data_IF_111974426048
#
_entry.id   IF_111974426048
#
_cell.length_a   1.000
_cell.length_b   1.000
_cell.length_c   1.000
_cell.angle_alpha   90.00
_cell.angle_beta   90.00
_cell.angle_gamma   90.00
#
_symmetry.space_group_name_H-M   'P 1'
#
loop_
_entity.id
_entity.type
_entity.pdbx_description
1 polymer ?
#
# COMPACT_ATOMS: atom_id res chain seq x y z
N UNK A 1 30.49 -25.01 -14.41
CA UNK A 1 30.10 -25.13 -13.16
C UNK A 1 29.18 -23.72 -13.07
N UNK A 2 27.78 -24.00 -13.22
CA UNK A 2 26.66 -22.55 -12.77
C UNK A 2 26.43 -22.40 -11.43
N UNK A 3 27.12 -21.33 -10.97
CA UNK A 3 26.58 -21.26 -9.78
C UNK A 3 25.08 -21.32 -9.94
N UNK A 4 24.53 -21.85 -8.54
CA UNK A 4 23.36 -22.28 -8.00
C UNK A 4 22.71 -20.69 -7.99
N UNK A 5 21.52 -19.90 -8.46
CA UNK A 5 21.39 -18.49 -8.03
C UNK A 5 20.42 -19.10 -7.35
N UNK A 6 20.49 -18.63 -5.73
CA UNK A 6 19.64 -19.18 -4.41
C UNK A 6 18.28 -17.93 -4.84
N UNK A 7 17.07 -18.75 -5.07
CA UNK A 7 15.64 -18.30 -5.22
C UNK A 7 15.70 -17.45 -3.80
N UNK A 8 15.13 -16.39 -3.97
CA UNK A 8 14.88 -15.33 -3.00
C UNK A 8 13.43 -16.04 -2.83
N UNK A 9 13.90 -16.15 -1.43
CA UNK A 9 12.21 -16.95 -0.81
C UNK A 9 11.16 -15.68 -0.54
N UNK A 10 10.22 -15.45 -1.83
CA UNK A 10 9.67 -14.69 -1.94
C UNK A 10 8.63 -14.97 -0.75
N UNK A 11 8.69 -13.87 0.35
CA UNK A 11 7.58 -13.49 1.53
C UNK A 11 6.03 -13.50 0.98
N UNK A 12 5.49 -14.62 1.37
CA UNK A 12 4.46 -14.63 0.78
C UNK A 12 3.48 -13.62 1.56
N UNK A 13 1.97 -13.21 1.08
CA UNK A 13 1.09 -12.16 1.06
C UNK A 13 0.45 -12.57 2.22
N UNK A 14 0.34 -14.08 2.63
CA UNK A 14 -0.09 -14.04 3.92
C UNK A 14 0.26 -14.54 5.24
N UNK A 15 2.06 -15.14 5.13
CA UNK A 15 2.91 -14.39 5.92
C UNK A 15 3.79 -13.16 6.23
N UNK A 16 2.73 -11.91 5.07
CA UNK A 16 3.26 -10.70 5.59
C UNK A 16 2.45 -9.97 6.61
N UNK A 17 1.01 -10.32 6.34
CA UNK A 17 -0.26 -9.99 6.89
C UNK A 17 -0.17 -10.83 8.42
N UNK A 18 0.67 -12.31 8.87
CA UNK A 18 -0.03 -13.11 9.98
C UNK A 18 0.68 -11.83 10.98
N UNK A 19 1.19 -10.89 11.13
CA UNK A 19 1.26 -10.02 12.33
C UNK A 19 0.23 -9.46 12.89
N UNK A 20 -0.60 -8.86 11.75
CA UNK A 20 -2.08 -8.22 11.60
C UNK A 20 -3.06 -8.81 12.74
N UNK A 21 -2.86 -7.63 14.09
CA UNK A 21 -4.27 -8.16 14.97
C UNK A 21 -5.34 -8.45 14.28
N UNK A 22 -6.26 -9.29 14.56
CA UNK A 22 -7.99 -9.33 14.27
C UNK A 22 -8.18 -8.61 15.42
N UNK A 23 -9.22 -7.32 15.08
CA UNK A 23 -9.84 -6.49 15.99
C UNK A 23 -11.49 -7.10 16.38
N UNK A 24 -11.61 -8.03 15.71
CA UNK A 24 -12.94 -8.51 15.35
C UNK A 24 -13.31 -9.28 16.65
N UNK A 25 -14.57 -10.25 16.83
CA UNK A 25 -14.54 -10.83 18.09
C UNK A 25 -16.09 -11.48 17.66
N UNK A 26 -15.75 -12.96 17.00
CA UNK A 26 -17.11 -14.23 16.54
C UNK A 26 -17.05 -13.74 15.14
N UNK A 27 -16.36 -14.07 13.83
CA UNK A 27 -16.40 -13.75 13.01
C UNK A 27 -16.69 -14.46 12.02
N UNK A 28 -17.64 -14.20 11.13
CA UNK A 28 -17.84 -15.12 10.03
C UNK A 28 -16.89 -15.56 9.07
N UNK A 29 -16.08 -14.26 8.59
CA UNK A 29 -15.16 -14.56 7.40
C UNK A 29 -13.70 -14.28 8.28
N UNK A 30 -13.03 -15.37 7.38
CA UNK A 30 -11.35 -14.77 8.11
C UNK A 30 -10.68 -13.64 7.40
N UNK A 31 -10.12 -13.00 8.78
CA UNK A 31 -9.48 -12.01 8.13
C UNK A 31 -8.40 -12.03 6.64
N UNK A 32 -7.57 -12.41 6.52
CA UNK A 32 -6.84 -13.37 5.47
C UNK A 32 -7.34 -13.22 4.34
N UNK A 33 -8.76 -13.97 4.18
CA UNK A 33 -9.55 -13.65 3.17
C UNK A 33 -10.11 -12.77 2.81
N UNK A 34 -10.53 -11.54 3.76
CA UNK A 34 -10.48 -10.21 3.70
C UNK A 34 -9.29 -9.46 2.74
N UNK A 35 -8.14 -9.44 3.62
CA UNK A 35 -7.24 -8.70 3.08
C UNK A 35 -6.91 -9.68 1.59
N UNK A 36 -6.92 -10.34 1.14
CA UNK A 36 -6.63 -10.99 -0.07
C UNK A 36 -7.63 -10.54 -0.91
N UNK A 37 -8.77 -10.72 -0.97
CA UNK A 37 -9.96 -10.03 -1.50
C UNK A 37 -9.82 -8.29 -1.58
N UNK A 38 -9.42 -7.84 -1.12
CA UNK A 38 -9.39 -6.46 -0.86
C UNK A 38 -8.00 -5.84 -1.64
N UNK A 39 -6.91 -6.93 -1.64
CA UNK A 39 -5.56 -6.49 -2.12
C UNK A 39 -5.68 -6.85 -3.63
N UNK A 40 -6.27 -7.78 -4.03
CA UNK A 40 -6.66 -8.31 -5.52
C UNK A 40 -7.39 -7.71 -6.07
N UNK A 41 -8.79 -7.14 -5.50
CA UNK A 41 -9.82 -6.08 -6.32
C UNK A 41 -8.81 -4.91 -6.37
N UNK A 42 -8.25 -4.31 -5.62
CA UNK A 42 -7.50 -2.88 -5.75
C UNK A 42 -6.09 -3.00 -6.93
N UNK A 43 -5.40 -4.16 -6.72
CA UNK A 43 -4.41 -4.40 -8.17
C UNK A 43 -4.98 -4.87 -9.10
N UNK A 44 -6.20 -5.48 -9.21
CA UNK A 44 -6.70 -5.88 -10.66
C UNK A 44 -7.36 -4.54 -11.47
N UNK A 45 -6.96 -3.03 -10.56
CA UNK A 45 -8.34 -1.87 -10.80
C UNK A 45 -9.44 -2.20 -10.79
N UNK A 46 -9.88 -2.77 -9.84
CA UNK A 46 -11.44 -2.96 -9.71
C UNK A 46 -11.85 -1.77 -8.99
N UNK A 47 -11.12 -1.21 -8.05
CA UNK A 47 -10.95 -0.05 -7.32
C UNK A 47 -10.93 0.99 -8.54
N UNK A 48 -11.32 1.77 -8.76
CA UNK A 48 -11.45 3.00 -9.55
C UNK A 48 -11.70 4.11 -8.50
N UNK A 49 -10.87 4.95 -8.13
CA UNK A 49 -10.67 5.93 -6.67
C UNK A 49 -12.02 6.79 -6.98
N UNK A 50 -12.78 6.72 -5.67
CA UNK A 50 -13.82 7.08 -5.67
C UNK A 50 -14.34 6.86 -4.13
N UNK A 51 -15.66 6.83 -4.02
CA UNK A 51 -16.88 6.84 -2.24
C UNK A 51 -16.92 5.26 -2.22
N UNK A 52 -16.97 4.90 -3.40
CA UNK A 52 -17.69 3.25 -3.60
C UNK A 52 -16.62 1.75 -3.31
N UNK A 53 -15.63 2.41 -2.87
CA UNK A 53 -14.08 1.65 -2.73
C UNK A 53 -14.81 0.11 -2.52
N UNK A 54 -14.98 -0.23 -1.26
CA UNK A 54 -15.74 -1.29 -1.01
C UNK A 54 -17.25 -1.63 -1.70
N UNK A 55 -17.87 -1.17 -2.17
CA UNK A 55 -18.83 -2.01 -3.03
C UNK A 55 -18.13 -2.32 -4.02
N UNK A 56 -17.31 -1.73 -4.68
CA UNK A 56 -16.53 -2.39 -5.85
C UNK A 56 -15.98 -3.95 -5.54
N UNK A 57 -15.06 -4.06 -4.46
CA UNK A 57 -13.94 -4.93 -3.85
C UNK A 57 -15.58 -5.84 -3.78
N UNK A 58 -16.56 -5.89 -3.31
CA UNK A 58 -17.68 -6.84 -3.46
C UNK A 58 -17.84 -7.31 -4.30
N UNK A 59 -18.41 -6.74 -5.51
CA UNK A 59 -18.58 -6.65 -6.85
C UNK A 59 -17.57 -7.67 -7.53
N UNK A 60 -15.96 -7.51 -7.33
CA UNK A 60 -15.05 -8.22 -7.94
C UNK A 60 -15.05 -9.59 -7.48
N UNK A 61 -15.13 -9.36 -5.73
CA UNK A 61 -15.37 -10.47 -5.23
C UNK A 61 -16.58 -11.71 -5.77
N UNK A 62 -17.31 -11.57 -6.11
CA UNK A 62 -18.32 -12.38 -6.33
C UNK A 62 -18.62 -12.66 -7.99
N UNK A 63 -17.45 -11.49 -8.77
CA UNK A 63 -17.06 -12.25 -10.19
C UNK A 63 -16.36 -13.14 -10.12
N UNK A 64 -15.55 -12.92 -9.59
CA UNK A 64 -14.14 -13.90 -9.32
C UNK A 64 -13.83 -14.87 -8.24
N UNK A 65 -15.32 -15.00 -7.52
CA UNK A 65 -15.23 -16.30 -6.82
C UNK A 65 -14.66 -17.50 -6.52
N UNK A 66 -14.68 -18.02 -8.00
CA UNK A 66 -14.56 -19.38 -8.57
C UNK A 66 -12.51 -19.07 -8.35
N UNK A 67 -12.05 -17.95 -9.10
CA UNK A 67 -10.59 -17.97 -9.12
C UNK A 67 -10.17 -17.88 -7.64
N UNK A 68 -10.48 -16.92 -6.38
CA UNK A 68 -10.74 -16.61 -5.27
C UNK A 68 -10.33 -17.86 -4.66
N UNK A 69 -11.22 -18.93 -4.35
CA UNK A 69 -11.04 -20.50 -4.26
C UNK A 69 -9.99 -20.88 -4.77
N UNK A 70 -9.42 -20.64 -5.54
CA UNK A 70 -7.60 -21.51 -5.88
C UNK A 70 -7.08 -20.62 -5.41
N UNK A 71 -7.22 -19.26 -4.57
CA UNK A 71 -6.16 -18.89 -3.33
C UNK A 71 -6.06 -19.37 -2.09
N UNK A 72 -7.61 -19.34 -1.38
CA UNK A 72 -8.25 -19.38 0.24
C UNK A 72 -9.61 -19.99 -0.10
N UNK A 73 -10.22 -20.80 1.05
CA UNK A 73 -11.32 -21.37 1.22
C UNK A 73 -12.39 -20.58 0.47
N UNK A 74 -12.97 -19.43 0.91
CA UNK A 74 -14.10 -18.58 0.87
C UNK A 74 -15.57 -19.44 0.95
N UNK A 75 -15.22 -20.15 2.50
CA UNK A 75 -16.19 -21.13 2.77
C UNK A 75 -17.55 -20.40 2.49
N UNK A 76 -17.54 -19.20 3.44
CA UNK A 76 -18.68 -18.43 3.32
C UNK A 76 -18.95 -17.41 2.95
N UNK A 77 -18.16 -17.42 1.13
CA UNK A 77 -18.46 -16.54 0.38
C UNK A 77 -17.61 -15.01 0.54
N UNK A 78 -18.37 -14.36 -0.02
CA UNK A 78 -17.55 -12.85 -0.38
C UNK A 78 -18.74 -11.98 0.61
N UNK A 79 -17.68 -11.19 1.40
CA UNK A 79 -17.92 -10.54 2.28
C UNK A 79 -18.61 -8.87 2.07
N UNK A 80 -19.73 -8.62 2.38
CA UNK A 80 -20.78 -7.80 1.76
C UNK A 80 -19.66 -6.04 2.20
N UNK A 81 -19.64 -5.36 1.34
CA UNK A 81 -19.68 -3.85 1.85
C UNK A 81 -19.54 -3.30 2.96
N UNK A 82 -20.25 -3.54 3.68
CA UNK A 82 -20.61 -2.78 5.07
C UNK A 82 -19.62 -4.00 5.93
N UNK A 83 -19.78 -5.12 5.87
CA UNK A 83 -18.41 -5.99 6.35
C UNK A 83 -17.08 -5.24 6.47
N UNK A 84 -17.01 -5.22 5.47
CA UNK A 84 -15.33 -4.73 4.19
C UNK A 84 -15.02 -3.40 5.52
N UNK A 85 -16.56 -2.50 5.04
CA UNK A 85 -16.35 -1.27 5.95
C UNK A 85 -16.34 -1.29 7.33
N UNK A 86 -16.76 -2.24 7.92
CA UNK A 86 -16.94 -2.61 9.46
C UNK A 86 -15.16 -2.78 9.95
N UNK A 87 -15.20 -4.01 8.96
CA UNK A 87 -13.65 -4.38 9.80
C UNK A 87 -12.07 -3.37 9.34
N UNK A 88 -12.11 -2.87 7.83
CA UNK A 88 -11.42 -1.64 7.72
C UNK A 88 -11.35 -0.38 8.46
N UNK A 89 -12.47 0.18 9.44
CA UNK A 89 -12.53 0.53 10.31
C UNK A 89 -12.34 0.11 11.30
N UNK A 90 -11.78 -0.95 11.90
CA UNK A 90 -11.31 -0.96 13.03
C UNK A 90 -10.41 -1.57 13.19
N UNK A 91 -9.30 -2.29 11.89
CA UNK A 91 -7.85 -2.52 11.88
C UNK A 91 -6.98 -0.74 11.83
N UNK A 92 -5.90 -1.22 12.77
CA UNK A 92 -4.92 -0.51 12.95
C UNK A 92 -4.25 0.18 11.53
N UNK A 93 -4.93 1.07 10.85
CA UNK A 93 -4.01 1.73 10.11
C UNK A 93 -2.13 1.42 9.95
N UNK A 94 -1.80 1.90 10.99
CA UNK A 94 -0.15 1.56 11.37
C UNK A 94 0.08 -0.07 10.68
N UNK A 95 -0.08 -0.30 11.64
CA UNK A 95 0.02 -2.20 11.81
C UNK A 95 -0.39 -2.39 10.18
N UNK A 96 -1.42 -2.21 9.86
CA UNK A 96 -1.45 -2.49 8.43
C UNK A 96 -0.64 -1.78 7.07
N UNK A 97 -0.26 -0.75 7.24
CA UNK A 97 0.80 -0.25 6.30
C UNK A 97 2.56 -1.21 6.66
N UNK A 98 2.08 -1.49 7.90
CA UNK A 98 3.64 -2.36 7.91
C UNK A 98 3.65 -3.78 7.33
N UNK A 99 2.73 -4.27 7.46
CA UNK A 99 2.66 -5.43 6.67
C UNK A 99 2.63 -5.50 5.24
N UNK A 100 1.92 -4.63 4.78
CA UNK A 100 2.05 -4.11 3.44
C UNK A 100 3.25 -3.91 2.60
N UNK A 101 4.14 -3.11 3.74
CA UNK A 101 5.28 -2.58 2.99
C UNK A 101 6.39 -3.66 3.04
N UNK A 102 5.92 -4.96 4.26
CA UNK A 102 7.20 -5.87 4.33
C UNK A 102 6.44 -6.66 3.46
N UNK A 103 5.17 -7.31 2.73
CA UNK A 103 5.46 -8.08 1.67
C UNK A 103 5.79 -7.31 0.45
N UNK A 104 5.66 -5.56 0.28
CA UNK A 104 6.09 -5.00 -1.17
C UNK A 104 7.79 -5.60 -1.61
N UNK A 105 8.22 -5.48 0.08
CA UNK A 105 10.05 -5.29 0.02
C UNK A 105 10.28 -6.65 -0.45
N UNK A 106 9.06 -7.56 -0.06
CA UNK A 106 9.38 -9.44 -0.48
C UNK A 106 9.14 -9.50 -1.66
N UNK A 107 8.71 -8.70 -2.70
CA UNK A 107 8.30 -9.02 -4.00
C UNK A 107 9.43 -8.01 -4.67
N UNK A 108 10.19 -7.39 -4.27
CA UNK A 108 11.13 -6.08 -4.95
C UNK A 108 12.30 -6.76 -5.19
N UNK A 109 12.67 -6.41 -6.35
CA UNK A 109 13.36 -7.45 -7.21
C UNK A 109 14.52 -6.12 -7.01
N UNK A 110 16.45 -6.96 -7.36
CA UNK A 110 17.40 -6.33 -7.54
C UNK A 110 16.75 -4.79 -8.16
N UNK A 111 17.72 -3.73 -7.88
CA UNK A 111 17.34 -2.34 -7.10
C UNK A 111 18.60 -1.49 -8.27
N UNK A 112 19.73 -1.97 -8.94
CA UNK A 112 20.80 -0.90 -9.54
C UNK A 112 20.15 -0.69 -10.74
N UNK A 113 20.18 1.13 -10.44
CA UNK A 113 19.97 1.80 -11.83
C UNK A 113 18.41 2.16 -11.92
N UNK A 114 17.26 1.70 -10.74
CA UNK A 114 16.01 2.11 -10.85
C UNK A 114 15.55 3.11 -10.26
N UNK A 115 14.67 3.97 -11.65
CA UNK A 115 14.48 5.38 -11.39
C UNK A 115 13.18 5.34 -10.41
N UNK A 116 13.40 6.24 -9.03
CA UNK A 116 12.55 6.22 -8.15
C UNK A 116 11.82 7.71 -8.34
N UNK A 117 10.52 7.81 -8.51
CA UNK A 117 9.86 8.93 -8.69
C UNK A 117 9.26 9.06 -7.47
N UNK A 118 9.16 10.66 -6.87
CA UNK A 118 8.62 11.13 -5.47
C UNK A 118 7.64 12.02 -5.71
N UNK A 119 6.76 12.11 -5.64
CA UNK A 119 5.45 12.87 -5.80
C UNK A 119 4.36 13.28 -4.69
N UNK A 120 4.52 14.63 -4.43
CA UNK A 120 3.12 14.64 -3.70
C UNK A 120 2.23 14.71 -4.02
N UNK A 121 0.75 13.42 -3.39
CA UNK A 121 -0.56 13.86 -4.01
C UNK A 121 -1.57 14.37 -2.58
N UNK A 122 -2.59 15.43 -2.78
CA UNK A 122 -3.57 15.20 -2.14
C UNK A 122 -4.72 14.45 -2.22
N UNK A 123 -4.75 13.55 -0.89
CA UNK A 123 -5.83 12.39 -0.98
C UNK A 123 -7.08 13.49 -1.35
N UNK A 124 -8.10 13.14 -1.91
CA UNK A 124 -9.83 13.43 -3.12
C UNK A 124 -10.46 13.18 -1.40
N UNK A 125 -10.92 13.96 -1.03
CA UNK A 125 -11.75 13.74 -0.01
C UNK A 125 -11.97 13.27 1.49
N UNK A 126 -10.34 13.81 1.55
CA UNK A 126 -9.76 13.55 2.63
C UNK A 126 -10.19 14.81 3.88
N UNK A 127 -10.64 15.99 3.52
CA UNK A 127 -10.38 17.05 4.04
C UNK A 127 -11.80 17.32 4.03
N UNK A 128 -12.67 17.62 5.22
CA UNK A 128 -13.69 18.31 6.34
C UNK A 128 -13.95 19.52 6.27
N UNK A 129 -14.37 20.50 5.49
CA UNK A 129 -14.76 21.90 5.53
C UNK A 129 -15.73 22.08 7.05
N UNK A 130 -16.69 20.89 7.07
CA UNK A 130 -17.37 21.32 8.30
C UNK A 130 -16.65 21.12 9.87
N UNK A 131 -15.89 20.22 9.68
CA UNK A 131 -15.03 20.26 11.14
C UNK A 131 -13.61 20.37 11.22
N UNK A 132 -13.16 21.14 9.55
CA UNK A 132 -12.04 21.69 10.11
C UNK A 132 -11.08 21.31 10.03
N UNK A 133 -11.27 20.06 9.20
CA UNK A 133 -9.94 19.10 8.93
C UNK A 133 -9.38 19.04 7.68
N UNK A 134 -8.45 19.81 7.93
CA UNK A 134 -7.12 19.75 6.15
C UNK A 134 -7.29 19.00 5.52
N UNK A 135 -7.59 18.55 4.58
CA UNK A 135 -6.89 17.41 3.14
C UNK A 135 -5.29 16.64 3.91
N UNK A 136 -5.39 15.64 3.73
CA UNK A 136 -4.43 14.88 3.34
C UNK A 136 -3.26 15.02 2.38
N UNK A 137 -1.99 15.33 2.59
CA UNK A 137 -1.10 15.34 1.65
C UNK A 137 0.07 14.57 1.84
N UNK A 138 0.11 13.41 1.14
CA UNK A 138 1.40 12.60 1.09
C UNK A 138 2.21 12.42 0.30
N UNK A 139 3.30 12.47 0.06
CA UNK A 139 4.92 12.20 -0.63
C UNK A 139 4.63 10.78 -0.51
N UNK A 140 5.04 10.77 -1.81
CA UNK A 140 5.02 8.66 -2.39
C UNK A 140 6.28 8.90 -3.24
N UNK A 141 7.33 7.72 -2.61
CA UNK A 141 8.13 6.80 -3.64
C UNK A 141 7.53 5.79 -4.56
N UNK A 142 8.01 6.46 -6.24
CA UNK A 142 7.29 4.79 -6.56
C UNK A 142 8.70 4.39 -7.29
N UNK A 143 8.60 3.39 -7.56
CA UNK A 143 9.83 2.68 -8.40
C UNK A 143 9.35 2.48 -9.60
N UNK A 144 9.21 3.02 -10.96
CA UNK A 144 8.70 2.85 -12.24
C UNK A 144 8.88 1.68 -13.42
N UNK A 145 10.12 0.86 -12.57
CA UNK A 145 10.05 -0.25 -13.44
C UNK A 145 9.65 -1.24 -12.81
N UNK A 146 9.80 -1.36 -11.78
CA UNK A 146 9.28 -2.42 -10.32
C UNK A 146 7.14 -1.94 -10.20
N UNK A 147 7.20 -1.07 -10.76
CA UNK A 147 5.25 -0.28 -10.36
C UNK A 147 5.35 -0.92 -9.34
N UNK A 148 6.02 -0.11 -7.96
CA UNK A 148 5.58 -0.48 -6.53
C UNK A 148 6.43 0.46 -6.22
N UNK A 149 5.02 1.09 -4.99
CA UNK A 149 5.29 2.20 -4.11
C UNK A 149 5.98 1.48 -2.68
N UNK A 150 7.69 2.19 -2.71
CA UNK A 150 8.40 1.95 -2.10
C UNK A 150 8.46 2.39 -0.55
N UNK A 151 7.50 3.27 -0.64
CA UNK A 151 6.88 3.93 0.79
C UNK A 151 6.24 5.44 0.25
N UNK A 152 5.62 6.00 1.31
CA UNK A 152 5.14 6.93 1.74
C UNK A 152 4.73 7.50 2.98
N UNK A 153 4.33 9.06 3.03
CA UNK A 153 4.42 9.97 4.16
C UNK A 153 3.78 10.67 4.30
N UNK A 154 3.18 11.04 5.05
CA UNK A 154 1.83 12.04 5.42
C UNK A 154 2.62 13.43 5.53
N UNK A 155 2.86 14.80 4.81
CA UNK A 155 2.79 16.06 5.13
C UNK A 155 1.98 16.38 6.62
N UNK A 156 2.93 16.49 7.37
CA UNK A 156 2.26 17.77 8.43
C UNK A 156 1.95 18.66 8.95
N UNK A 157 0.67 19.45 9.15
CA UNK A 157 0.16 20.84 9.60
C UNK A 157 1.05 21.93 8.47
N UNK A 158 0.49 21.54 7.03
CA UNK A 158 1.30 22.50 6.79
C UNK A 158 2.55 22.91 6.26
N UNK A 159 3.25 21.78 6.64
CA UNK A 159 4.42 21.34 6.43
C UNK A 159 4.74 21.25 4.53
N UNK A 160 5.36 21.68 3.77
CA UNK A 160 5.24 21.39 2.38
C UNK A 160 5.93 20.32 1.78
N UNK A 161 5.64 19.84 0.95
CA UNK A 161 6.60 17.96 0.17
C UNK A 161 8.23 18.15 0.77
N UNK A 162 8.55 19.27 0.84
CA UNK A 162 9.98 19.85 1.09
C UNK A 162 10.62 18.77 2.24
N UNK A 163 10.05 19.25 3.26
CA UNK A 163 10.24 18.58 4.88
C UNK A 163 9.76 16.81 4.54
N UNK A 164 9.02 16.56 4.06
CA UNK A 164 8.52 14.50 4.06
C UNK A 164 9.52 14.21 3.71
N UNK A 165 9.92 15.04 2.12
CA UNK A 165 10.66 14.25 1.05
C UNK A 165 11.91 13.78 1.94
N UNK A 166 12.64 14.24 2.54
CA UNK A 166 14.32 13.88 3.33
C UNK A 166 13.78 12.66 4.06
N UNK A 167 12.83 12.64 4.83
CA UNK A 167 12.50 12.22 5.96
C UNK A 167 11.78 10.32 5.33
N UNK A 168 11.12 10.91 4.00
CA UNK A 168 10.83 9.69 3.34
C UNK A 168 12.23 8.82 2.83
N UNK A 169 13.06 9.79 2.55
CA UNK A 169 14.23 9.07 2.08
C UNK A 169 14.94 8.13 2.91
N UNK A 170 15.02 9.03 4.15
CA UNK A 170 15.62 8.45 5.41
C UNK A 170 15.55 6.52 6.11
N UNK A 171 13.99 6.33 5.45
CA UNK A 171 13.57 5.49 5.90
C UNK A 171 13.37 4.51 4.47
N UNK A 172 14.01 4.85 3.41
CA UNK A 172 14.17 4.13 2.20
C UNK A 172 15.62 3.81 1.80
N UNK A 173 15.55 2.21 1.64
CA UNK A 173 17.11 2.02 1.39
C UNK A 173 17.30 1.88 0.17
N UNK A 174 17.45 3.35 -0.87
CA UNK A 174 18.12 3.42 -1.99
C UNK A 174 18.88 4.27 -2.45
N UNK A 175 20.10 2.72 -2.10
CA UNK A 175 21.39 2.38 -2.78
C UNK A 175 20.92 1.92 -4.14
N UNK A 176 22.25 2.43 -4.91
CA UNK A 176 21.89 2.29 -6.39
C UNK A 176 20.82 2.91 -7.37
N UNK A 177 19.93 3.27 -6.96
CA UNK A 177 18.62 3.73 -6.88
C UNK A 177 18.68 5.39 -7.83
N UNK A 178 18.18 5.74 -9.06
CA UNK A 178 18.02 6.98 -9.13
C UNK A 178 16.58 7.64 -8.86
N UNK A 179 17.04 9.11 -8.04
CA UNK A 179 15.71 9.55 -7.54
C UNK A 179 15.48 10.85 -8.49
N UNK A 180 14.11 11.12 -8.69
CA UNK A 180 13.46 11.92 -9.48
C UNK A 180 12.62 12.35 -9.01
N UNK A 181 12.54 13.80 -9.03
CA UNK A 181 12.15 14.41 -8.10
C UNK A 181 11.48 15.87 -9.45
N UNK A 182 10.00 16.71 -8.66
CA UNK A 182 9.43 17.81 -9.44
C UNK A 182 10.65 18.80 -9.20
N UNK A 183 10.37 20.13 -9.91
CA UNK A 183 11.04 21.32 -9.90
C UNK A 183 11.17 21.90 -8.12
N UNK A 184 9.90 21.38 -7.76
CA UNK A 184 9.79 22.20 -6.18
C UNK A 184 10.29 21.21 -5.32
N UNK A 185 10.90 20.29 -5.41
CA UNK A 185 11.78 19.37 -4.66
C UNK A 185 12.89 19.51 -4.66
N UNK A 186 13.22 20.45 -5.57
CA UNK A 186 14.97 20.87 -6.44
C UNK A 186 15.65 21.43 -5.43
N UNK A 187 16.19 20.58 -4.71
CA UNK A 187 17.25 21.65 -3.09
C UNK A 187 18.14 21.10 -2.27
N UNK A 188 18.95 21.56 -2.35
CA UNK A 188 20.27 21.44 -2.24
C UNK A 188 20.20 20.06 -0.75
N UNK A 189 19.64 20.66 -0.08
CA UNK A 189 19.53 19.58 1.53
C UNK A 189 18.64 18.59 1.46
N UNK A 190 17.72 18.25 0.01
CA UNK A 190 17.22 17.42 -0.46
C UNK A 190 18.59 16.25 -1.02
N UNK A 191 19.02 17.08 -1.98
CA UNK A 191 19.58 16.24 -2.62
C UNK A 191 21.06 15.37 -2.03
N UNK A 192 21.53 16.25 -0.60
CA UNK A 192 22.29 15.57 0.23
C UNK A 192 21.85 14.77 1.51
N UNK A 193 20.20 14.19 1.62
CA UNK A 193 19.09 13.41 2.43
C UNK A 193 20.09 12.01 1.70
N UNK A 194 20.53 11.61 0.91
CA UNK A 194 20.83 10.29 0.16
C UNK A 194 22.26 9.75 0.13
#
# INVERSE_FOLDING_TARGET
MPASSQATDSLSLLESFEPLEDPRHGEIYPLEEIVVLVICATISGATISGADTFVAVEEFGEARLEWLRDLLPFEDGVPSHDVLSGVFGRIDPVQFEDCFRRWVQGIRGEADGEVVAIDGKTLCGSGDRATGKEPRHLVEAWATEQRLVLGQRRSENGSNEIEAIPQLLEELLLEGCNAWIDAMGCQTDIAEAN
#
